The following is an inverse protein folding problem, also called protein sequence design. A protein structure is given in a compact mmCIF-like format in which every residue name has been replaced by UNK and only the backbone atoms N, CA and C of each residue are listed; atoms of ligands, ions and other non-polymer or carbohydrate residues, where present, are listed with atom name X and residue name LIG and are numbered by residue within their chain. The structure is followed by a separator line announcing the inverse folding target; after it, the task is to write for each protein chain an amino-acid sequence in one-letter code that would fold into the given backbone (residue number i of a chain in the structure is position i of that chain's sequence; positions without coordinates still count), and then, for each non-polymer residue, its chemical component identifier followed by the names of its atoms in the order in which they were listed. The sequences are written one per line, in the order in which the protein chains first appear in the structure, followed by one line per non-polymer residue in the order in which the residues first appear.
data_IF_115336312145
#
_entry.id   IF_115336312145
#
_cell.length_a   1.000
_cell.length_b   1.000
_cell.length_c   1.000
_cell.angle_alpha   90.00
_cell.angle_beta   90.00
_cell.angle_gamma   90.00
#
_symmetry.space_group_name_H-M   'P 1'
#
loop_
_entity.id
_entity.type
_entity.pdbx_description
1 polymer ?
#
# COMPACT_ATOMS: atom_id res chain seq x y z
N UNK A 1 -6.58 3.37 -37.85
CA UNK A 1 -4.97 4.31 -37.45
C UNK A 1 -4.97 5.40 -36.76
N UNK A 2 -5.48 4.96 -35.46
CA UNK A 2 -4.90 6.14 -34.16
C UNK A 2 -4.36 5.87 -33.09
N UNK A 3 -3.58 4.80 -33.24
CA UNK A 3 -2.97 4.44 -31.87
C UNK A 3 -1.74 4.60 -31.82
N UNK A 4 -0.60 5.48 -32.97
CA UNK A 4 0.55 5.56 -32.32
C UNK A 4 0.93 6.83 -31.52
N UNK A 5 0.13 8.18 -31.90
CA UNK A 5 0.43 9.43 -31.27
C UNK A 5 0.35 8.95 -29.85
N UNK A 6 -0.71 8.03 -29.04
CA UNK A 6 -1.05 8.92 -27.95
C UNK A 6 -0.23 7.56 -26.77
N UNK A 7 0.93 6.72 -27.42
CA UNK A 7 1.76 5.74 -26.71
C UNK A 7 2.41 5.96 -25.35
N UNK A 8 2.91 7.77 -25.89
CA UNK A 8 3.56 8.12 -24.98
C UNK A 8 3.23 8.76 -23.72
N UNK A 9 1.97 9.52 -24.29
CA UNK A 9 1.30 9.84 -22.98
C UNK A 9 0.45 8.77 -22.09
N UNK A 10 0.53 7.83 -22.59
CA UNK A 10 -0.57 6.53 -22.02
C UNK A 10 1.08 6.21 -20.85
N UNK A 11 2.26 5.79 -21.68
CA UNK A 11 3.49 5.57 -20.53
C UNK A 11 3.69 6.84 -19.73
N UNK A 12 3.52 7.79 -19.91
CA UNK A 12 3.54 9.07 -18.56
C UNK A 12 2.64 8.26 -17.59
N UNK A 13 1.39 8.08 -17.97
CA UNK A 13 -0.01 8.19 -17.02
C UNK A 13 0.23 7.19 -16.18
N UNK A 14 0.79 5.60 -16.79
CA UNK A 14 1.15 4.54 -16.45
C UNK A 14 1.97 4.79 -14.75
N UNK A 15 3.73 5.98 -15.42
CA UNK A 15 4.72 5.86 -14.45
C UNK A 15 3.72 7.14 -13.23
N UNK A 16 2.48 7.84 -13.45
CA UNK A 16 2.48 8.41 -12.22
C UNK A 16 1.76 7.72 -11.37
N UNK A 17 0.95 6.90 -11.81
CA UNK A 17 0.11 5.65 -11.44
C UNK A 17 0.86 4.58 -10.74
N UNK A 18 1.99 4.09 -11.18
CA UNK A 18 2.94 3.39 -10.00
C UNK A 18 3.22 4.34 -9.02
N UNK A 19 3.67 5.66 -9.12
CA UNK A 19 4.36 6.68 -8.49
C UNK A 19 3.30 6.63 -7.08
N UNK A 20 1.66 6.83 -7.23
CA UNK A 20 0.97 7.21 -6.73
C UNK A 20 0.74 5.65 -6.33
N UNK A 21 0.98 4.66 -6.48
CA UNK A 21 0.63 3.32 -5.62
C UNK A 21 2.05 3.49 -4.99
N UNK A 22 3.22 3.54 -5.00
CA UNK A 22 4.44 3.18 -4.51
C UNK A 22 4.42 4.19 -2.75
N UNK A 23 3.72 5.63 -3.20
CA UNK A 23 3.88 6.94 -2.09
C UNK A 23 2.84 6.59 -1.48
N UNK A 24 1.30 5.54 -1.65
CA UNK A 24 0.64 5.63 -1.03
C UNK A 24 0.50 3.92 -0.04
N UNK A 25 1.38 2.92 -0.33
CA UNK A 25 1.92 1.63 0.35
C UNK A 25 3.01 2.73 0.67
N UNK A 26 4.05 2.66 1.01
CA UNK A 26 4.83 3.15 1.79
C UNK A 26 4.52 4.50 2.83
N UNK A 27 3.16 5.15 2.55
CA UNK A 27 3.03 6.16 3.57
C UNK A 27 2.09 5.34 4.67
N UNK A 28 1.44 4.34 3.82
CA UNK A 28 0.40 3.79 4.83
C UNK A 28 1.17 2.65 5.99
N UNK A 29 2.52 1.71 5.05
CA UNK A 29 3.30 1.55 5.90
C UNK A 29 4.17 2.23 7.19
N UNK A 30 4.68 3.42 6.99
CA UNK A 30 5.64 3.92 7.51
C UNK A 30 4.71 4.53 9.06
N UNK A 31 3.10 5.12 8.76
CA UNK A 31 2.20 5.83 10.09
C UNK A 31 1.72 4.60 10.29
N UNK A 32 1.91 3.22 9.95
CA UNK A 32 1.62 2.17 11.12
C UNK A 32 2.84 1.17 12.40
N UNK A 33 3.75 1.66 11.25
CA UNK A 33 4.99 1.41 12.21
C UNK A 33 5.95 2.49 13.43
N UNK A 34 5.12 3.50 12.53
CA UNK A 34 5.56 4.92 13.81
C UNK A 34 4.46 4.54 15.30
N UNK A 35 3.18 4.45 14.89
CA UNK A 35 1.61 3.84 15.90
C UNK A 35 2.40 2.60 16.83
N UNK A 36 2.98 1.43 15.74
CA UNK A 36 3.26 0.17 16.43
C UNK A 36 4.83 0.48 17.64
N UNK A 37 5.26 1.25 16.95
CA UNK A 37 6.70 1.02 17.74
C UNK A 37 6.81 2.91 18.51
N UNK A 38 6.03 2.79 18.98
CA UNK A 38 5.61 4.70 19.10
C UNK A 38 7.03 4.91 20.61
N UNK A 39 7.02 3.77 21.68
CA UNK A 39 7.67 3.86 22.81
C UNK A 39 8.90 3.20 22.44
N UNK A 40 9.46 2.46 21.29
CA UNK A 40 10.30 1.95 20.95
C UNK A 40 11.25 2.74 19.98
N UNK A 41 12.12 3.67 20.32
CA UNK A 41 12.46 4.31 18.95
C UNK A 41 13.46 3.56 18.16
N UNK A 42 14.11 2.38 18.79
CA UNK A 42 14.99 1.84 17.23
C UNK A 42 14.54 0.94 16.60
N UNK A 43 13.35 0.57 16.85
CA UNK A 43 12.97 -0.68 15.65
C UNK A 43 12.10 0.61 15.06
N UNK A 44 11.35 1.83 15.50
CA UNK A 44 10.58 2.42 14.55
C UNK A 44 11.46 3.48 13.80
N UNK A 45 12.48 3.60 14.07
CA UNK A 45 13.29 4.64 13.11
C UNK A 45 13.72 3.12 12.42
N UNK A 46 14.06 2.24 12.44
CA UNK A 46 14.73 0.80 11.49
C UNK A 46 13.82 0.63 10.19
N UNK A 47 13.07 0.60 10.90
CA UNK A 47 11.50 -0.03 9.98
C UNK A 47 11.02 0.90 9.21
N UNK A 48 11.05 2.36 9.40
CA UNK A 48 9.99 3.55 9.04
C UNK A 48 11.38 3.94 8.26
N UNK A 49 12.73 3.92 8.03
CA UNK A 49 14.02 3.85 7.17
C UNK A 49 13.78 2.84 6.12
N UNK A 50 13.56 1.65 6.89
CA UNK A 50 13.40 0.75 5.86
C UNK A 50 12.33 1.26 4.35
N UNK A 51 11.19 1.09 4.80
CA UNK A 51 10.11 1.32 4.40
C UNK A 51 10.28 2.88 3.45
N UNK A 52 10.61 3.56 3.91
CA UNK A 52 11.14 4.91 3.45
C UNK A 52 12.02 4.78 1.74
N UNK A 53 13.03 4.15 2.42
CA UNK A 53 14.32 3.66 1.64
C UNK A 53 13.68 2.94 -0.16
N UNK A 54 12.86 1.87 -0.01
CA UNK A 54 12.00 1.04 -0.55
C UNK A 54 10.69 2.39 -1.46
N UNK A 55 10.11 2.87 -0.64
CA UNK A 55 9.12 3.76 -1.15
C UNK A 55 9.76 4.73 -2.03
N UNK A 56 10.88 5.60 -1.89
CA UNK A 56 11.49 6.19 -2.77
C UNK A 56 11.54 5.96 -3.96
N UNK A 57 12.50 4.19 -3.68
CA UNK A 57 12.68 3.51 -4.95
C UNK A 57 11.31 3.48 -5.85
N UNK A 58 10.39 3.46 -5.52
CA UNK A 58 9.35 3.02 -5.76
C UNK A 58 8.79 4.10 -6.63
N UNK A 59 8.97 5.84 -6.27
CA UNK A 59 8.65 6.78 -6.97
C UNK A 59 9.99 7.12 -7.89
N UNK A 60 11.04 6.46 -7.89
CA UNK A 60 12.18 6.93 -8.82
C UNK A 60 11.65 5.93 -9.57
N UNK A 61 11.90 4.63 -9.87
CA UNK A 61 11.94 3.03 -10.58
C UNK A 61 10.96 3.33 -11.57
N UNK A 62 9.74 3.76 -11.45
CA UNK A 62 8.51 3.71 -12.89
C UNK A 62 8.64 4.80 -13.98
N UNK A 63 9.93 5.68 -14.15
CA UNK A 63 10.52 6.86 -14.63
C UNK A 63 11.76 6.07 -15.41
N UNK A 64 12.21 5.06 -15.68
CA UNK A 64 12.97 4.18 -15.82
C UNK A 64 12.70 3.33 -17.09
N UNK A 65 13.23 3.49 -18.07
CA UNK A 65 12.71 2.84 -19.86
C UNK A 65 12.82 1.26 -19.33
N UNK A 66 13.56 0.76 -18.45
CA UNK A 66 14.19 -0.16 -18.54
C UNK A 66 12.53 -1.57 -17.89
N UNK A 67 12.40 -0.18 -16.41
CA UNK A 67 11.31 -0.59 -15.11
C UNK A 67 9.92 -1.15 -15.97
N UNK A 68 9.78 -0.36 -17.25
CA UNK A 68 8.19 -0.11 -18.06
C UNK A 68 8.03 -1.26 -18.84
N UNK A 69 9.79 -2.05 -19.36
CA UNK A 69 9.31 -2.95 -20.41
C UNK A 69 8.38 -4.36 -19.80
N UNK A 70 7.65 -4.69 -21.27
CA UNK A 70 7.17 -5.53 -20.97
C UNK A 70 7.13 -7.02 -20.09
N UNK A 71 8.64 -7.12 -20.60
CA UNK A 71 9.24 -8.31 -20.22
C UNK A 71 9.67 -8.37 -18.89
N UNK A 72 9.66 -6.92 -18.30
CA UNK A 72 9.91 -6.67 -16.60
C UNK A 72 8.84 -6.50 -15.65
N UNK A 73 7.93 -7.13 -16.18
CA UNK A 73 6.33 -7.15 -15.23
C UNK A 73 6.42 -8.01 -14.41
N UNK A 74 7.66 -9.49 -13.78
CA UNK A 74 8.24 -9.44 -12.75
C UNK A 74 8.75 -9.03 -11.90
N UNK A 75 9.61 -7.79 -12.45
CA UNK A 75 10.46 -6.91 -11.64
C UNK A 75 9.19 -5.81 -10.84
N UNK A 76 8.41 -5.21 -11.60
CA UNK A 76 7.43 -4.75 -10.81
C UNK A 76 6.47 -5.42 -9.98
N UNK A 77 6.29 -6.52 -9.83
CA UNK A 77 5.94 -7.42 -9.13
C UNK A 77 6.29 -7.48 -8.12
N UNK A 78 7.95 -8.16 -7.86
CA UNK A 78 8.51 -8.52 -6.87
C UNK A 78 8.92 -7.06 -6.06
N UNK A 79 9.04 -6.27 -6.95
CA UNK A 79 9.43 -4.85 -6.26
C UNK A 79 8.00 -4.24 -4.87
N UNK A 80 6.70 -4.24 -5.59
CA UNK A 80 5.42 -3.92 -5.21
C UNK A 80 5.46 -5.08 -3.99
N UNK A 81 5.71 -6.82 -4.37
CA UNK A 81 5.82 -7.23 -3.16
C UNK A 81 6.90 -6.81 -1.84
N UNK A 82 7.65 -6.50 -2.40
CA UNK A 82 8.93 -6.32 -1.39
C UNK A 82 8.48 -5.12 -0.80
N UNK A 83 7.98 -3.84 -1.29
CA UNK A 83 7.18 -2.79 -0.50
C UNK A 83 6.46 -3.38 0.62
N UNK A 84 5.39 -3.94 0.02
CA UNK A 84 4.32 -4.73 0.83
C UNK A 84 4.97 -5.44 1.98
N UNK A 85 5.88 -6.18 1.69
CA UNK A 85 6.35 -7.16 2.45
C UNK A 85 7.05 -6.19 3.81
N UNK A 86 7.76 -5.25 3.60
CA UNK A 86 8.39 -4.14 4.64
C UNK A 86 7.50 -3.66 5.78
N UNK A 87 6.11 -4.07 5.41
CA UNK A 87 4.91 -4.05 6.72
C UNK A 87 5.19 -5.69 7.73
N UNK A 88 5.46 -6.37 7.12
CA UNK A 88 5.14 -7.75 7.72
C UNK A 88 6.44 -8.23 8.88
N UNK A 89 7.77 -7.02 8.48
CA UNK A 89 8.47 -7.07 9.17
C UNK A 89 8.33 -6.93 10.78
N UNK A 90 7.87 -6.01 10.92
CA UNK A 90 6.91 -4.73 12.17
C UNK A 90 6.42 -6.08 13.11
N UNK A 91 5.28 -6.86 12.15
CA UNK A 91 4.52 -7.75 12.76
C UNK A 91 5.09 -9.17 12.89
N UNK A 92 5.99 -9.41 12.91
CA UNK A 92 6.93 -10.94 13.01
C UNK A 92 7.65 -10.65 14.70
N UNK A 93 8.18 -9.47 14.48
CA UNK A 93 8.80 -8.81 16.12
C UNK A 93 7.49 -8.52 16.94
N UNK A 94 6.39 -7.68 16.71
CA UNK A 94 5.14 -7.94 17.44
C UNK A 94 4.99 -8.83 17.84
N UNK A 95 4.65 -10.32 17.44
CA UNK A 95 4.41 -11.06 17.41
C UNK A 95 5.10 -11.79 18.75
N UNK A 96 6.49 -12.22 18.36
CA UNK A 96 7.80 -12.22 19.35
C UNK A 96 7.22 -11.37 20.58
N UNK A 97 7.51 -10.54 20.60
CA UNK A 97 7.88 -9.15 21.82
C UNK A 97 6.23 -8.95 22.22
N UNK A 98 5.25 -8.81 21.91
CA UNK A 98 3.87 -9.02 22.40
C UNK A 98 2.64 -9.36 22.59
N UNK A 99 2.67 -10.89 21.50
CA UNK A 99 1.80 -11.97 21.29
C UNK A 99 0.85 -11.93 20.40
N UNK A 100 0.14 -12.93 19.96
CA UNK A 100 -0.40 -13.08 18.90
C UNK A 100 -1.72 -12.08 18.97
N UNK A 101 -2.28 -12.11 20.54
CA UNK A 101 -3.82 -11.42 21.04
C UNK A 101 -3.48 -10.14 21.01
N UNK A 102 -2.42 -9.37 21.07
CA UNK A 102 -2.04 -7.66 20.83
C UNK A 102 -2.08 -7.20 19.76
N UNK A 103 -1.40 -7.91 18.91
CA UNK A 103 -1.24 -7.89 17.66
C UNK A 103 -2.57 -7.96 16.59
N UNK A 104 -3.28 -9.38 16.60
CA UNK A 104 -4.61 -8.97 16.21
C UNK A 104 -5.55 -7.97 16.63
N UNK A 105 -5.67 -7.27 17.92
CA UNK A 105 -6.49 -6.34 18.49
C UNK A 105 -5.75 -5.24 17.62
N UNK A 106 -4.25 -4.96 18.00
CA UNK A 106 -4.09 -3.65 16.76
C UNK A 106 -3.59 -3.68 15.37
N UNK A 107 -4.22 -4.54 14.68
CA UNK A 107 -4.15 -4.87 13.21
C UNK A 107 -5.78 -4.98 12.96
N UNK A 108 -6.63 -4.95 13.84
CA UNK A 108 -8.25 -5.27 13.28
C UNK A 108 -8.62 -3.94 12.84
N UNK A 109 -8.47 -2.91 13.12
CA UNK A 109 -9.20 -1.75 12.06
C UNK A 109 -8.39 -1.48 11.13
N UNK A 110 -7.11 -2.23 10.41
CA UNK A 110 -7.35 -2.40 9.21
C UNK A 110 -7.24 -3.54 8.52
N UNK A 111 -8.07 -4.37 8.85
CA UNK A 111 -8.50 -5.77 8.26
C UNK A 111 -9.95 -5.18 7.48
N UNK A 112 -10.10 -4.32 7.44
CA UNK A 112 -11.15 -3.62 6.79
C UNK A 112 -10.72 -2.61 5.35
N UNK A 113 -9.67 -1.78 5.85
CA UNK A 113 -8.84 -1.26 4.84
C UNK A 113 -8.24 -2.74 3.99
N UNK A 114 -7.75 -3.55 4.31
CA UNK A 114 -7.33 -4.81 3.12
C UNK A 114 -8.09 -5.48 3.00
N UNK A 115 -8.98 -6.00 3.29
CA UNK A 115 -10.63 -6.41 2.52
C UNK A 115 -10.73 -5.37 1.44
N UNK A 116 -11.06 -3.98 1.64
CA UNK A 116 -11.63 -3.30 0.24
C UNK A 116 -9.87 -3.37 -0.81
N UNK A 117 -8.89 -3.64 -0.26
CA UNK A 117 -7.56 -3.68 -1.04
C UNK A 117 -7.53 -4.47 -1.97
N UNK A 118 -8.10 -5.79 -1.42
CA UNK A 118 -8.10 -6.92 -2.02
C UNK A 118 -8.99 -7.48 -2.80
N UNK A 119 -10.25 -7.12 -1.92
CA UNK A 119 -11.23 -7.02 -3.19
C UNK A 119 -10.88 -6.10 -4.20
N UNK A 120 -10.76 -5.00 -4.35
CA UNK A 120 -10.73 -3.94 -5.62
C UNK A 120 -9.64 -4.90 -6.46
N UNK A 121 -8.26 -5.92 -5.89
CA UNK A 121 -7.32 -6.25 -6.47
C UNK A 121 -7.66 -7.14 -7.11
N UNK A 122 -8.77 -8.29 -6.61
CA UNK A 122 -9.01 -9.45 -7.31
C UNK A 122 -9.68 -9.48 -8.30
N UNK A 123 -10.64 -7.97 -8.71
CA UNK A 123 -11.79 -7.85 -9.55
C UNK A 123 -10.77 -7.18 -10.85
N UNK A 124 -9.83 -6.86 -10.41
CA UNK A 124 -9.20 -5.76 -11.39
C UNK A 124 -8.60 -6.89 -12.14
N UNK A 125 -7.71 -8.09 -11.39
CA UNK A 125 -6.85 -9.20 -12.14
C UNK A 125 -7.65 -10.05 -12.67
N UNK A 126 -8.85 -10.08 -12.35
CA UNK A 126 -9.94 -11.55 -12.90
C UNK A 126 -10.67 -10.63 -13.76
N UNK A 127 -10.78 -9.50 -14.24
CA UNK A 127 -11.11 -8.53 -15.38
C UNK A 127 -12.42 -8.65 -14.94
N UNK A 128 -13.12 -8.16 -14.13
CA UNK A 128 -14.61 -8.15 -14.08
C UNK A 128 -14.79 -6.77 -13.51
N UNK A 129 -16.03 -6.13 -14.72
CA UNK A 129 -16.37 -6.93 -15.31
C UNK A 129 -16.77 -7.49 -16.84
N UNK A 130 -15.82 -6.70 -17.48
CA UNK A 130 -15.34 -7.20 -19.20
C UNK A 130 -15.53 -8.02 -19.58
N UNK A 131 -14.72 -9.08 -18.19
CA UNK A 131 -14.71 -10.51 -18.82
C UNK A 131 -16.15 -11.45 -19.37
N UNK A 132 -17.06 -10.60 -18.76
CA UNK A 132 -18.78 -11.37 -19.15
C UNK A 132 -19.24 -10.44 -19.67
N UNK A 133 -18.60 -9.06 -20.14
CA UNK A 133 -19.80 -7.98 -21.19
C UNK A 133 -18.70 -7.37 -21.82
N UNK A 134 -17.88 -8.22 -22.64
CA UNK A 134 -17.20 -7.28 -23.80
C UNK A 134 -17.91 -6.16 -24.68
N UNK A 135 -17.02 -4.86 -24.56
CA UNK A 135 -17.72 -4.22 -24.89
C UNK A 135 -18.51 -3.03 -24.62
N UNK A 136 -18.82 -3.65 -23.30
CA UNK A 136 -19.89 -2.82 -22.57
C UNK A 136 -19.18 -1.68 -21.57
N UNK A 137 -18.27 -2.42 -21.42
CA UNK A 137 -17.34 -1.38 -20.10
C UNK A 137 -15.88 -1.09 -20.66
N UNK A 138 -15.60 -0.40 -21.87
CA UNK A 138 -14.74 -0.21 -22.32
C UNK A 138 -14.06 1.76 -22.03
N UNK A 139 -15.62 1.66 -21.27
CA UNK A 139 -15.20 3.18 -21.71
C UNK A 139 -15.69 3.88 -19.56
N UNK A 140 -16.45 3.29 -18.93
CA UNK A 140 -16.82 3.66 -18.15
C UNK A 140 -17.19 1.98 -17.14
N UNK A 141 -17.00 2.07 -15.73
CA UNK A 141 -17.30 0.89 -14.87
C UNK A 141 -16.47 -0.21 -15.07
N UNK A 142 -14.87 -0.22 -16.07
CA UNK A 142 -14.13 -1.36 -16.16
C UNK A 142 -13.94 -1.85 -14.75
N UNK A 143 -12.81 -3.13 -14.74
CA UNK A 143 -12.15 -3.51 -13.96
C UNK A 143 -11.34 -2.51 -12.85
N UNK A 144 -10.24 -1.84 -14.14
CA UNK A 144 -9.45 -0.77 -13.51
C UNK A 144 -10.24 0.97 -12.75
N UNK A 145 -11.44 1.00 -13.76
CA UNK A 145 -11.94 1.52 -12.55
C UNK A 145 -12.56 1.42 -11.02
N UNK A 146 -13.15 0.26 -11.09
CA UNK A 146 -13.00 -0.55 -9.78
C UNK A 146 -12.20 -0.59 -8.62
N UNK A 147 -11.33 -0.60 -9.51
CA UNK A 147 -9.93 -0.78 -8.46
C UNK A 147 -9.53 0.28 -7.73
N UNK A 148 -9.60 1.31 -8.82
CA UNK A 148 -9.56 3.13 -8.09
C UNK A 148 -10.54 3.76 -6.91
N UNK A 149 -12.01 2.97 -7.55
CA UNK A 149 -12.71 3.31 -6.24
C UNK A 149 -12.26 2.22 -5.44
N UNK A 150 -11.75 1.32 -5.18
CA UNK A 150 -11.47 0.09 -4.14
C UNK A 150 -10.55 1.18 -3.16
N UNK A 151 -9.09 1.43 -3.90
CA UNK A 151 -8.04 2.17 -3.24
C UNK A 151 -8.44 3.35 -2.55
N UNK A 152 -9.50 4.42 -3.15
CA UNK A 152 -10.09 5.21 -1.93
C UNK A 152 -10.86 5.04 -1.08
N UNK A 153 -11.35 4.04 -0.82
CA UNK A 153 -12.36 3.08 -0.55
C UNK A 153 -10.93 2.48 0.87
N UNK A 154 -10.34 2.16 0.55
CA UNK A 154 -9.13 1.88 1.23
C UNK A 154 -8.29 2.82 2.30
N UNK A 155 -8.22 3.56 1.73
CA UNK A 155 -7.39 5.24 2.31
C UNK A 155 -8.43 5.20 2.78
N UNK A 156 -9.63 5.73 2.80
CA UNK A 156 -10.41 6.19 3.74
C UNK A 156 -10.76 5.37 4.98
N UNK A 157 -10.84 3.64 5.53
CA UNK A 157 -10.64 2.74 5.89
C UNK A 157 -9.17 2.92 6.82
N UNK A 158 -8.23 3.11 5.83
CA UNK A 158 -6.93 3.34 6.21
C UNK A 158 -6.84 4.50 7.35
N UNK A 159 -7.22 5.60 6.91
CA UNK A 159 -6.97 7.05 7.59
C UNK A 159 -8.17 6.87 9.17
N UNK A 160 -9.36 6.43 8.99
CA UNK A 160 -9.90 5.93 10.50
C UNK A 160 -9.29 5.00 11.17
N UNK A 161 -8.67 3.87 10.75
CA UNK A 161 -7.37 3.10 11.37
C UNK A 161 -6.40 3.72 12.17
N UNK A 162 -5.87 5.06 11.18
CA UNK A 162 -4.33 5.75 11.59
C UNK A 162 -5.14 6.85 12.57
N UNK A 163 -6.28 7.37 12.79
CA UNK A 163 -6.89 8.39 13.68
C UNK A 163 -7.17 7.59 15.51
N UNK A 164 -7.26 6.36 14.99
CA UNK A 164 -7.79 5.43 16.21
C UNK A 164 -6.39 4.70 16.74
N UNK A 165 -5.78 4.64 16.07
CA UNK A 165 -3.74 4.03 16.22
C UNK A 165 -3.03 4.98 16.86
N UNK A 166 -2.94 6.62 16.37
CA UNK A 166 -2.75 7.35 16.99
C UNK A 166 -3.13 8.27 18.35
N UNK A 167 -4.59 8.44 18.90
CA UNK A 167 -5.22 7.88 20.06
C UNK A 167 -4.92 7.55 20.91
N UNK A 168 -4.60 6.00 20.86
CA UNK A 168 -3.76 4.84 21.27
C UNK A 168 -2.53 5.24 21.68
N UNK A 169 -1.74 5.33 20.66
CA UNK A 169 -0.46 5.57 21.18
C UNK A 169 -0.17 6.78 22.01
N UNK A 170 -0.57 7.83 21.46
CA UNK A 170 -0.58 8.77 22.66
C UNK A 170 -1.26 8.40 24.14
N UNK A 171 -2.20 8.22 24.04
CA UNK A 171 -2.98 7.95 25.12
C UNK A 171 -1.36 6.83 26.56
N UNK A 172 -1.30 6.17 25.12
CA UNK A 172 0.15 5.14 25.74
C UNK A 172 1.40 5.92 26.26
N UNK A 173 1.81 7.15 25.41
CA UNK A 173 2.84 7.77 26.13
C UNK A 173 2.76 8.87 27.25
N UNK A 174 1.91 8.99 27.53
CA UNK A 174 1.65 9.39 29.03
C UNK A 174 1.90 8.58 29.91
N UNK A 175 1.34 7.34 29.64
CA UNK A 175 1.35 6.33 31.19
C UNK A 175 2.65 5.17 30.87
N UNK A 176 3.02 4.78 29.98
CA UNK A 176 4.24 4.06 29.68
C UNK A 176 5.08 3.96 28.93
N UNK A 177 4.94 5.12 28.43
CA UNK A 177 6.68 4.98 27.95
C UNK A 177 7.62 5.33 28.42
N UNK A 178 8.65 4.44 29.23
CA UNK A 178 9.84 4.96 29.96
C UNK A 178 10.40 6.47 29.18
N UNK A 179 10.80 7.58 30.27
CA UNK A 179 11.03 8.74 29.90
C UNK A 179 12.57 8.79 29.07
N UNK A 180 12.45 8.96 27.89
CA UNK A 180 13.90 8.60 27.09
C UNK A 180 14.84 10.40 27.33
#
# INVERSE_FOLDING_TARGET
MSSISNQPLMERFACVDYTGISLLVATSIITTEYTAFYCEPVSRWTYMLLTALLGIGGTILPWHPTFNRADMAWLRVAFYVGLAGTGTLPVAQLLATRGGAWVAEFYAPLFKSGAVYLGGAMLYAGKVPERFMPGFFDYLGGSHNIWHVAVLGGILFHYMAMQEFFRVAFARAETHCPNF
#
